data_IF_510329490571
#
_entry.id   IF_510329490571
#
_cell.length_a   1.000
_cell.length_b   1.000
_cell.length_c   1.000
_cell.angle_alpha   90.00
_cell.angle_beta   90.00
_cell.angle_gamma   90.00
#
_symmetry.space_group_name_H-M   'P 1'
#
loop_
_entity.id
_entity.type
_entity.pdbx_description
1 polymer ?
#
# COMPACT_ATOMS: atom_id res chain seq x y z
N UNK A 1 8.42 -2.42 21.06
CA UNK A 1 7.33 -2.80 19.84
C UNK A 1 7.12 -4.16 19.80
N UNK A 2 8.44 -5.37 19.79
CA UNK A 2 8.20 -6.51 19.54
C UNK A 2 6.67 -7.06 20.21
N UNK A 3 6.72 -6.77 21.53
CA UNK A 3 5.79 -6.97 22.53
C UNK A 3 3.76 -6.90 22.13
N UNK A 4 3.90 -5.90 21.39
CA UNK A 4 3.18 -5.09 20.99
C UNK A 4 2.61 -5.91 19.30
N UNK A 5 3.48 -6.21 18.76
CA UNK A 5 3.46 -6.96 16.99
C UNK A 5 3.03 -8.54 17.91
N UNK A 6 3.56 -8.96 19.14
CA UNK A 6 3.02 -10.44 19.44
C UNK A 6 2.17 -10.82 19.79
N UNK A 7 1.14 -9.17 20.13
CA UNK A 7 -0.50 -9.60 20.77
C UNK A 7 -1.06 -8.88 19.16
N UNK A 8 -0.56 -8.90 17.83
CA UNK A 8 -1.35 -8.97 16.79
C UNK A 8 -1.70 -7.65 16.91
N UNK A 9 -1.54 -6.49 17.56
CA UNK A 9 -2.04 -5.14 17.58
C UNK A 9 -1.90 -4.17 16.42
N UNK A 10 -0.73 -4.59 15.79
CA UNK A 10 0.18 -4.03 14.75
C UNK A 10 0.98 -5.10 13.54
N UNK A 11 1.66 -4.24 12.27
CA UNK A 11 1.29 -5.12 11.35
C UNK A 11 2.65 -4.46 10.71
N UNK A 12 3.65 -5.14 10.27
CA UNK A 12 4.50 -3.72 9.18
C UNK A 12 4.55 -4.72 8.03
N UNK A 13 4.87 -3.62 7.08
CA UNK A 13 5.31 -4.19 5.52
C UNK A 13 6.78 -3.09 5.45
N UNK A 14 7.26 -3.95 4.78
CA UNK A 14 8.96 -3.85 4.03
C UNK A 14 9.01 -2.96 2.91
N UNK A 15 9.66 -2.36 2.43
CA UNK A 15 10.04 -1.35 1.45
C UNK A 15 9.84 -2.85 0.55
N UNK A 16 10.01 -2.68 -0.81
CA UNK A 16 10.34 -4.07 -1.76
C UNK A 16 11.85 -3.62 -2.36
N UNK A 17 12.91 -4.43 -2.05
CA UNK A 17 13.95 -4.20 -2.79
C UNK A 17 14.53 -5.65 -2.86
N UNK A 18 15.34 -5.78 -4.07
CA UNK A 18 15.99 -6.82 -4.24
C UNK A 18 17.16 -7.34 -2.96
N UNK A 19 17.40 -6.15 -1.99
CA UNK A 19 18.58 -5.95 -1.23
C UNK A 19 17.99 -6.24 -0.05
N UNK A 20 18.27 -7.26 0.76
CA UNK A 20 18.06 -7.46 2.36
C UNK A 20 18.35 -6.21 2.90
N UNK A 21 19.56 -5.60 2.86
CA UNK A 21 19.79 -4.23 3.49
C UNK A 21 19.05 -3.28 3.40
N UNK A 22 18.98 -3.13 1.93
CA UNK A 22 17.77 -2.18 1.80
C UNK A 22 16.02 -2.14 2.41
N UNK A 23 15.61 -3.49 2.75
CA UNK A 23 14.41 -3.59 2.96
C UNK A 23 14.57 -3.35 4.38
N UNK A 24 15.87 -4.13 5.38
CA UNK A 24 15.67 -3.70 7.00
C UNK A 24 16.08 -2.36 6.83
N UNK A 25 17.01 -1.32 6.17
CA UNK A 25 17.26 -0.02 6.49
C UNK A 25 16.08 0.81 5.92
N UNK A 26 15.52 0.78 5.30
CA UNK A 26 14.27 1.77 5.10
C UNK A 26 13.07 1.62 6.24
N UNK A 27 12.70 2.80 6.60
CA UNK A 27 11.21 2.25 7.35
C UNK A 27 10.13 1.46 6.62
N UNK A 28 9.66 0.48 7.80
CA UNK A 28 8.66 -0.32 7.65
C UNK A 28 6.76 0.81 7.38
N UNK A 29 6.39 0.44 6.84
CA UNK A 29 4.78 1.13 6.88
C UNK A 29 4.21 -0.08 7.70
N UNK A 30 3.42 1.18 8.67
CA UNK A 30 2.63 0.12 10.06
C UNK A 30 1.07 0.35 9.53
N UNK A 31 0.57 -0.91 10.06
CA UNK A 31 -0.62 -1.02 9.88
C UNK A 31 -1.68 -1.56 11.82
N UNK A 32 -2.59 -1.19 11.92
CA UNK A 32 -3.38 -1.58 12.73
C UNK A 32 -4.17 -3.04 12.72
N UNK A 33 -4.58 -3.62 13.21
CA UNK A 33 -5.42 -4.68 12.99
C UNK A 33 -7.11 -3.90 13.58
N UNK A 34 -7.45 -3.02 14.38
CA UNK A 34 -8.34 -2.44 14.82
C UNK A 34 -8.29 -0.85 14.30
N UNK A 35 -9.07 -0.81 13.48
CA UNK A 35 -8.57 0.52 12.60
C UNK A 35 -9.92 1.44 13.74
N UNK A 36 -10.71 1.10 14.71
CA UNK A 36 -11.58 2.23 15.32
C UNK A 36 -10.39 2.37 16.32
N UNK A 37 -9.71 1.70 16.95
CA UNK A 37 -8.44 1.66 18.29
C UNK A 37 -7.72 2.29 17.76
N UNK A 38 -7.18 2.30 16.47
CA UNK A 38 -5.80 3.54 15.57
C UNK A 38 -6.59 5.15 15.48
N UNK A 39 -7.87 5.43 15.21
CA UNK A 39 -8.31 6.11 15.04
C UNK A 39 -8.73 6.91 16.50
N UNK A 40 -9.16 5.81 17.99
CA UNK A 40 -9.00 6.34 19.23
C UNK A 40 -8.27 7.31 19.91
N UNK A 41 -6.83 6.63 19.40
CA UNK A 41 -5.62 7.32 19.61
C UNK A 41 -5.11 8.35 18.67
N UNK A 42 -5.16 7.83 17.45
CA UNK A 42 -4.47 9.28 16.42
C UNK A 42 -5.36 10.55 16.39
N UNK A 43 -4.30 12.05 16.29
CA UNK A 43 -4.92 12.95 16.61
C UNK A 43 -5.77 12.71 15.11
N UNK A 44 -7.27 13.59 14.92
CA UNK A 44 -7.61 14.08 13.81
C UNK A 44 -7.95 14.40 13.34
N UNK A 45 -6.96 14.83 11.97
CA UNK A 45 -6.65 15.20 10.97
C UNK A 45 -7.24 14.93 9.75
N UNK A 46 -7.38 15.42 8.79
CA UNK A 46 -7.89 15.07 7.62
C UNK A 46 -7.46 13.78 6.55
N UNK A 47 -6.21 13.72 6.94
CA UNK A 47 -4.99 12.94 6.02
C UNK A 47 -5.30 11.22 6.54
N UNK A 48 -6.29 11.34 8.11
CA UNK A 48 -6.18 10.24 8.49
C UNK A 48 -7.21 9.19 7.76
N UNK A 49 -7.93 10.00 6.76
CA UNK A 49 -9.03 8.69 5.95
C UNK A 49 -8.39 8.38 4.76
N UNK A 50 -7.12 8.86 4.58
CA UNK A 50 -6.45 8.14 3.28
C UNK A 50 -5.74 6.80 4.54
N UNK A 51 -5.04 7.30 5.50
CA UNK A 51 -4.03 6.15 6.27
C UNK A 51 -5.44 4.30 6.66
N UNK A 52 -7.18 5.34 6.61
CA UNK A 52 -7.50 4.35 7.22
C UNK A 52 -7.82 3.24 5.86
N UNK A 53 -8.16 4.03 4.92
CA UNK A 53 -8.23 3.17 3.77
C UNK A 53 -7.06 2.29 3.34
N UNK A 54 -6.32 3.03 3.19
CA UNK A 54 -4.92 1.66 2.94
C UNK A 54 -4.68 0.82 4.12
N UNK A 55 -5.23 1.00 5.63
CA UNK A 55 -5.02 0.22 6.64
C UNK A 55 -6.03 -1.00 6.11
N UNK A 56 -7.27 -0.64 5.90
CA UNK A 56 -8.67 -1.55 4.90
C UNK A 56 -8.41 -2.92 4.31
N UNK A 57 -7.62 -1.56 3.21
CA UNK A 57 -7.17 -2.75 2.38
C UNK A 57 -6.30 -3.95 2.95
N UNK A 58 -5.28 -3.17 3.54
CA UNK A 58 -4.03 -4.13 4.18
C UNK A 58 -4.57 -5.15 4.93
N UNK A 59 -5.71 -4.94 5.41
CA UNK A 59 -6.30 -6.03 6.67
C UNK A 59 -7.06 -7.04 5.29
N UNK A 60 -7.41 -6.51 4.52
CA UNK A 60 -8.10 -7.30 3.40
C UNK A 60 -7.17 -8.46 2.20
N UNK A 61 -5.73 -7.61 2.33
CA UNK A 61 -4.97 -8.39 1.85
C UNK A 61 -4.33 -9.64 2.76
N UNK A 62 -3.99 -9.07 3.93
CA UNK A 62 -3.61 -9.95 5.35
C UNK A 62 -4.76 -11.07 4.99
N UNK A 63 -5.85 -10.88 5.65
CA UNK A 63 -6.55 -11.89 5.37
C UNK A 63 -6.81 -12.94 4.12
N UNK A 64 -6.91 -12.45 2.85
CA UNK A 64 -6.00 -13.35 1.81
C UNK A 64 -4.61 -14.01 1.74
N UNK A 65 -3.93 -14.04 2.46
CA UNK A 65 -2.48 -14.15 3.30
C UNK A 65 -2.08 -14.03 1.83
N UNK A 66 -2.13 -12.66 1.67
CA UNK A 66 -1.09 -12.14 0.51
C UNK A 66 0.40 -12.08 1.24
N UNK A 67 1.48 -12.10 0.14
CA UNK A 67 2.84 -11.43 0.58
C UNK A 67 3.02 -10.20 -0.02
N UNK A 68 2.82 -9.25 1.11
CA UNK A 68 3.10 -7.64 0.92
C UNK A 68 4.29 -6.98 0.87
N UNK A 69 4.18 -5.63 0.15
CA UNK A 69 5.67 -4.97 0.27
C UNK A 69 4.84 -3.59 -0.06
N UNK A 70 5.63 -2.38 0.58
CA UNK A 70 5.39 -1.15 -0.37
C UNK A 70 6.64 -0.85 -1.01
N UNK A 71 6.49 0.07 -2.07
CA UNK A 71 7.40 0.48 -3.18
C UNK A 71 7.46 1.75 -3.34
N UNK A 72 9.01 2.12 -3.74
CA UNK A 72 9.30 3.45 -3.06
C UNK A 72 10.47 3.56 -4.69
N UNK A 73 10.10 4.55 -5.80
CA UNK A 73 10.65 4.29 -7.11
C UNK A 73 12.02 5.32 -6.66
N UNK A 74 12.98 5.72 -7.33
CA UNK A 74 14.48 6.41 -6.82
C UNK A 74 13.83 8.22 -6.98
N UNK A 75 13.42 7.90 -7.93
CA UNK A 75 12.27 9.53 -8.35
C UNK A 75 11.46 10.05 -7.45
N UNK A 76 11.03 8.92 -6.06
CA UNK A 76 10.31 9.81 -4.87
C UNK A 76 8.81 9.38 -5.19
N UNK A 77 8.41 8.69 -6.37
CA UNK A 77 7.19 7.85 -6.62
C UNK A 77 7.11 6.65 -5.35
N UNK A 78 5.62 6.58 -4.90
CA UNK A 78 5.80 5.48 -4.02
C UNK A 78 4.19 4.66 -4.36
N UNK A 79 4.42 3.74 -4.21
CA UNK A 79 2.88 2.65 -4.19
C UNK A 79 2.74 1.64 -3.35
N UNK A 80 1.53 1.97 -2.96
CA UNK A 80 1.05 1.39 -1.49
C UNK A 80 0.93 -0.44 -0.86
N UNK A 81 1.18 -0.98 -2.16
CA UNK A 81 0.90 -2.44 -2.06
C UNK A 81 1.76 -3.25 -3.14
N UNK A 82 2.54 -3.49 -3.10
CA UNK A 82 3.35 -4.64 -4.24
C UNK A 82 2.57 -6.04 -3.64
N UNK A 83 2.37 -6.83 -4.56
CA UNK A 83 1.98 -8.04 -4.52
C UNK A 83 2.94 -9.14 -5.06
N UNK A 84 3.55 -9.87 -4.01
CA UNK A 84 4.43 -11.04 -4.32
C UNK A 84 3.59 -12.53 -4.33
N UNK A 85 4.26 -12.51 -5.42
CA UNK A 85 4.29 -14.39 -5.56
C UNK A 85 5.17 -15.03 -5.79
N UNK A 86 5.95 -16.07 -4.97
CA UNK A 86 7.05 -16.78 -5.33
C UNK A 86 8.43 -15.63 -5.30
N UNK A 87 9.06 -15.94 -6.48
CA UNK A 87 9.85 -14.67 -7.22
C UNK A 87 9.33 -13.46 -7.49
N UNK A 88 8.27 -13.28 -8.29
CA UNK A 88 7.51 -12.30 -8.94
C UNK A 88 6.56 -11.40 -8.52
N UNK A 89 6.88 -10.33 -8.90
CA UNK A 89 5.71 -9.02 -8.07
C UNK A 89 4.68 -9.50 -8.85
N UNK A 90 3.13 -9.68 -8.55
CA UNK A 90 2.39 -10.38 -9.56
C UNK A 90 1.09 -9.24 -9.83
N UNK A 91 0.88 -8.23 -9.03
CA UNK A 91 0.14 -6.75 -8.76
C UNK A 91 0.49 -5.88 -8.41
N UNK A 92 0.33 -4.64 -8.02
CA UNK A 92 0.55 -3.13 -7.60
C UNK A 92 -0.53 -2.83 -7.18
N UNK A 93 -0.94 -2.30 -6.15
CA UNK A 93 -2.26 -1.52 -5.59
C UNK A 93 -1.98 -0.29 -4.82
N UNK A 94 -2.58 0.74 -5.69
CA UNK A 94 -2.93 1.93 -4.83
C UNK A 94 -3.81 2.33 -4.46
N UNK A 95 -4.08 2.83 -3.46
CA UNK A 95 -5.36 3.39 -2.71
C UNK A 95 -5.43 4.85 -2.67
N UNK A 96 -6.89 5.37 -2.58
CA UNK A 96 -6.60 6.73 -2.33
C UNK A 96 -8.53 7.25 -2.45
N UNK A 97 -8.40 7.85 -1.13
CA UNK A 97 -9.74 8.16 -0.80
C UNK A 97 -10.59 8.97 -2.12
N UNK A 98 -10.38 9.89 -2.74
CA UNK A 98 -10.38 10.74 -3.80
C UNK A 98 -9.71 10.89 -4.90
N UNK A 99 -10.41 10.48 -6.40
CA UNK A 99 -9.96 10.64 -7.31
C UNK A 99 -10.90 11.94 -8.26
N UNK A 100 -11.18 12.52 -7.91
CA UNK A 100 -12.67 13.69 -8.46
C UNK A 100 -11.40 15.01 -9.21
N UNK A 101 -10.03 14.90 -8.56
CA UNK A 101 -9.22 15.46 -9.36
C UNK A 101 -7.85 14.83 -9.97
N UNK A 102 -8.19 15.44 -11.31
CA UNK A 102 -7.57 14.76 -12.66
C UNK A 102 -6.09 14.71 -12.46
N UNK A 103 -5.49 15.49 -11.35
CA UNK A 103 -4.35 15.95 -11.45
C UNK A 103 -3.34 14.92 -10.38
N UNK A 104 -4.31 14.24 -9.61
CA UNK A 104 -4.22 13.19 -8.19
C UNK A 104 -4.57 11.99 -9.23
N UNK A 105 -5.58 11.38 -10.02
CA UNK A 105 -5.97 10.72 -10.47
C UNK A 105 -4.56 10.23 -11.85
N UNK A 106 -3.81 11.10 -12.42
CA UNK A 106 -2.72 11.23 -13.42
C UNK A 106 -1.56 10.78 -12.52
N UNK A 107 -1.28 11.32 -11.45
CA UNK A 107 -0.28 10.73 -10.60
C UNK A 107 0.04 9.48 -10.42
N UNK A 108 -1.57 9.23 -9.44
CA UNK A 108 -1.11 7.64 -9.05
C UNK A 108 -1.17 6.52 -10.41
N UNK A 109 -1.93 6.88 -11.18
CA UNK A 109 -1.68 6.05 -12.60
C UNK A 109 -0.29 6.36 -13.16
N UNK A 110 0.32 6.78 -12.83
CA UNK A 110 1.64 7.29 -12.85
C UNK A 110 2.77 6.82 -12.26
N UNK A 111 2.51 6.45 -10.84
CA UNK A 111 3.14 6.04 -9.83
C UNK A 111 2.67 4.10 -9.98
N UNK A 112 1.64 3.38 -10.48
CA UNK A 112 1.78 2.32 -11.09
C UNK A 112 2.23 1.83 -12.02
N UNK A 113 2.01 2.94 -13.03
CA UNK A 113 2.69 2.63 -14.60
C UNK A 113 4.49 2.60 -14.08
N UNK A 114 5.05 2.85 -13.13
CA UNK A 114 6.71 2.83 -13.13
C UNK A 114 6.85 1.41 -12.14
N UNK A 115 5.98 1.22 -11.40
CA UNK A 115 6.05 -0.06 -10.88
C UNK A 115 6.00 -1.09 -11.66
N UNK A 116 5.24 -1.02 -12.77
CA UNK A 116 4.59 -1.93 -13.99
C UNK A 116 6.07 -2.23 -14.84
N UNK A 117 6.35 -0.83 -15.13
CA UNK A 117 7.43 -0.83 -16.31
C UNK A 117 8.89 -1.89 -15.40
N UNK A 118 8.81 -1.54 -14.08
CA UNK A 118 10.08 -1.78 -13.64
C UNK A 118 10.22 -3.68 -13.18
N UNK A 119 8.96 -3.96 -12.56
CA UNK A 119 8.97 -5.35 -12.13
C UNK A 119 8.10 -6.45 -13.00
N UNK A 120 7.46 -5.77 -14.43
CA UNK A 120 6.65 -6.38 -15.06
C UNK A 120 5.42 -6.90 -14.88
N UNK A 121 4.48 -5.77 -13.83
CA UNK A 121 3.35 -6.11 -13.52
C UNK A 121 2.53 -6.56 -14.18
N UNK A 122 1.87 -7.66 -14.22
CA UNK A 122 0.60 -8.20 -14.93
C UNK A 122 -0.95 -7.57 -14.25
N UNK A 123 -1.27 -7.48 -13.39
CA UNK A 123 -2.45 -6.36 -12.85
C UNK A 123 -2.17 -4.86 -11.88
N UNK A 124 -3.08 -4.26 -12.34
CA UNK A 124 -2.77 -2.64 -11.44
C UNK A 124 -3.74 -2.37 -11.20
N UNK A 125 -4.10 -2.07 -9.82
CA UNK A 125 -5.29 -1.48 -9.75
C UNK A 125 -5.22 -0.19 -8.25
N UNK A 126 -6.41 0.46 -8.87
CA UNK A 126 -6.25 1.38 -7.59
C UNK A 126 -7.74 1.54 -7.07
N UNK A 127 -7.65 1.46 -5.83
CA UNK A 127 -8.70 1.27 -4.68
C UNK A 127 -9.24 2.87 -4.28
N UNK A 128 -10.48 3.14 -4.32
CA UNK A 128 -11.05 4.78 -4.17
C UNK A 128 -12.31 4.21 -3.20
N UNK A 129 -12.99 5.32 -3.35
CA UNK A 129 -14.26 5.57 -1.92
C UNK A 129 -15.39 5.21 -3.65
N UNK A 130 -15.14 5.80 -4.68
CA UNK A 130 -15.80 6.10 -5.38
C UNK A 130 -16.02 4.17 -6.12
N UNK A 131 -17.58 4.54 -7.15
CA UNK A 131 -17.87 3.03 -7.47
C UNK A 131 -16.35 2.77 -8.84
N UNK A 132 -16.60 1.23 -8.59
CA UNK A 132 -15.87 0.14 -9.73
C UNK A 132 -15.82 0.68 -11.20
N UNK A 133 -14.52 1.05 -11.37
CA UNK A 133 -14.09 1.46 -12.95
C UNK A 133 -13.26 0.51 -13.68
N UNK A 134 -13.58 0.35 -15.00
CA UNK A 134 -12.37 -0.71 -15.58
C UNK A 134 -11.73 0.46 -16.53
N UNK A 135 -10.47 0.21 -16.72
CA UNK A 135 -9.78 1.18 -17.93
C UNK A 135 -8.72 0.73 -18.23
N UNK A 136 -8.66 0.21 -19.89
CA UNK A 136 -7.76 0.34 -20.73
C UNK A 136 -6.71 1.21 -20.68
N UNK A 137 -5.53 0.79 -20.02
CA UNK A 137 -3.92 1.71 -20.28
C UNK A 137 -3.09 1.18 -21.25
#
# INVERSE_FOLDING_TARGET
MEILEEVFLFFQINLFDYSIKRQIYNPSKIYIIDTALGNSISFKFSENIGHIYENLVFLELKRRNKEIYYWKSKKGKEVDFLIKRGLKIDGAIQVSYNLNDKKTLDREIENLLMAKDEFKIKYLTIITEDEDMEKEI
#
